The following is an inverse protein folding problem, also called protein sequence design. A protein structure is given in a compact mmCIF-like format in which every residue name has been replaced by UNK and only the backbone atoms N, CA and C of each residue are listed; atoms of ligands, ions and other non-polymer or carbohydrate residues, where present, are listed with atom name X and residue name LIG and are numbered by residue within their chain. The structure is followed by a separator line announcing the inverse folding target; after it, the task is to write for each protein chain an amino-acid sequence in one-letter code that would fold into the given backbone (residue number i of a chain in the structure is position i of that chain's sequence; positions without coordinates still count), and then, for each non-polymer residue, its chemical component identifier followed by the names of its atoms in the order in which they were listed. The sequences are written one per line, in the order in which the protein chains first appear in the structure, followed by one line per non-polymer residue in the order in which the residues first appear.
data_IF_055026781087
#
_entry.id   IF_055026781087
#
_cell.length_a   1.000
_cell.length_b   1.000
_cell.length_c   1.000
_cell.angle_alpha   90.00
_cell.angle_beta   90.00
_cell.angle_gamma   90.00
#
_symmetry.space_group_name_H-M   'P 1'
#
loop_
_entity.id
_entity.type
_entity.pdbx_description
1 polymer ?
#
# COMPACT_ATOMS: atom_id res chain seq x y z
N UNK A 1 -10.68 15.67 -8.37
CA UNK A 1 -10.48 15.74 -7.36
C UNK A 1 -10.51 14.78 -6.27
N UNK A 2 -9.67 14.23 -5.09
CA UNK A 2 -9.99 12.83 -4.49
C UNK A 2 -10.18 13.25 -2.99
N UNK A 3 -11.57 12.90 -2.50
CA UNK A 3 -11.90 13.29 -1.24
C UNK A 3 -11.47 12.27 0.23
N UNK A 4 -11.25 12.69 0.99
CA UNK A 4 -11.22 11.72 2.18
C UNK A 4 -12.13 10.73 2.43
N UNK A 5 -11.16 9.71 2.83
CA UNK A 5 -12.12 8.33 2.79
C UNK A 5 -12.47 7.67 1.77
N UNK A 6 -11.96 8.35 0.26
CA UNK A 6 -11.82 7.44 -0.97
C UNK A 6 -11.01 6.79 -1.14
N UNK A 7 -11.87 5.33 -1.94
CA UNK A 7 -11.04 4.62 -2.59
C UNK A 7 -10.79 4.21 -3.64
N UNK A 8 -9.78 4.70 -4.55
CA UNK A 8 -9.30 4.78 -5.48
C UNK A 8 -8.34 4.08 -6.37
N UNK A 9 -8.83 3.17 -7.03
CA UNK A 9 -8.14 1.99 -8.17
C UNK A 9 -7.75 3.02 -9.28
N UNK A 10 -6.40 2.65 -9.20
CA UNK A 10 -5.20 3.12 -10.70
C UNK A 10 -5.49 1.97 -11.81
N UNK A 11 -6.03 1.78 -12.95
CA UNK A 11 -5.95 0.85 -13.26
C UNK A 11 -5.39 1.30 -14.73
N UNK A 12 -4.96 0.10 -15.90
CA UNK A 12 -4.28 0.87 -17.20
C UNK A 12 -3.40 -0.32 -17.64
N UNK A 13 -3.19 -0.45 -19.06
CA UNK A 13 -2.12 -1.30 -19.49
C UNK A 13 -1.03 -1.65 -18.61
N UNK A 14 0.45 -2.24 -19.02
CA UNK A 14 1.14 -2.55 -17.99
C UNK A 14 2.06 -1.52 -18.93
N UNK A 15 3.27 -0.42 -18.30
CA UNK A 15 4.22 0.51 -18.96
C UNK A 15 3.25 1.44 -18.51
N UNK A 16 2.18 1.92 -19.09
CA UNK A 16 1.19 3.05 -18.98
C UNK A 16 1.66 4.23 -17.86
N UNK A 17 2.36 3.83 -17.02
CA UNK A 17 2.72 4.85 -16.02
C UNK A 17 2.06 4.77 -14.45
N UNK A 18 1.59 3.65 -14.26
CA UNK A 18 0.67 3.88 -13.29
C UNK A 18 1.48 3.69 -11.91
N UNK A 19 3.10 3.27 -11.45
CA UNK A 19 3.82 3.26 -11.01
C UNK A 19 4.46 4.76 -10.81
N UNK A 20 4.46 5.11 -11.73
CA UNK A 20 5.18 6.60 -12.10
C UNK A 20 4.11 7.57 -11.21
N UNK A 21 2.84 7.65 -11.49
CA UNK A 21 2.28 8.42 -10.77
C UNK A 21 2.07 8.71 -9.47
N UNK A 22 1.78 6.70 -9.20
CA UNK A 22 1.63 7.12 -7.76
C UNK A 22 3.02 8.10 -6.68
N UNK A 23 4.49 7.33 -7.95
CA UNK A 23 6.01 7.95 -6.91
C UNK A 23 5.84 9.35 -7.15
N UNK A 24 5.63 10.12 -8.19
CA UNK A 24 5.10 11.40 -8.30
C UNK A 24 4.00 12.21 -7.59
N UNK A 25 2.98 11.25 -6.88
CA UNK A 25 2.10 11.43 -5.74
C UNK A 25 2.68 11.25 -4.37
N UNK A 26 3.57 10.60 -4.44
CA UNK A 26 4.33 10.57 -3.00
C UNK A 26 5.26 11.78 -2.88
N UNK A 27 5.85 11.81 -3.88
CA UNK A 27 6.79 13.06 -4.09
C UNK A 27 8.23 12.69 -4.08
N UNK A 28 8.27 11.27 -4.65
CA UNK A 28 10.13 10.20 -5.23
C UNK A 28 10.27 11.15 -6.97
N UNK A 29 9.26 11.54 -7.36
CA UNK A 29 9.24 11.93 -8.88
C UNK A 29 8.78 13.25 -9.07
N UNK A 30 9.44 14.31 -9.68
CA UNK A 30 8.88 15.62 -9.94
C UNK A 30 7.72 15.01 -11.05
N UNK A 31 6.76 15.86 -11.37
CA UNK A 31 6.23 16.29 -12.43
C UNK A 31 6.71 17.22 -13.80
N UNK A 32 6.73 16.37 -14.68
CA UNK A 32 7.35 17.45 -15.78
C UNK A 32 6.36 18.75 -15.87
N UNK A 33 4.85 18.48 -15.62
CA UNK A 33 4.22 19.54 -15.53
C UNK A 33 2.75 19.46 -14.87
N UNK A 34 2.21 20.30 -14.46
CA UNK A 34 0.93 20.46 -13.83
C UNK A 34 1.24 20.70 -11.85
N UNK A 35 0.90 20.14 -11.45
CA UNK A 35 0.76 20.51 -9.86
C UNK A 35 0.08 19.79 -9.08
N UNK A 36 0.37 19.15 -7.84
CA UNK A 36 -0.32 18.11 -6.84
C UNK A 36 -0.36 19.25 -5.67
N UNK A 37 -1.26 19.17 -4.94
CA UNK A 37 -1.63 19.61 -3.79
C UNK A 37 -1.88 18.22 -2.61
N UNK A 38 -1.68 18.21 -1.76
CA UNK A 38 -2.04 17.65 -0.79
C UNK A 38 -2.70 18.75 0.57
N UNK A 39 -3.74 18.53 1.65
CA UNK A 39 -4.48 19.27 2.63
C UNK A 39 -3.18 19.22 3.35
N UNK A 40 -2.62 20.38 4.51
CA UNK A 40 -2.32 20.56 5.29
C UNK A 40 -1.78 19.52 6.37
N UNK A 41 -3.09 18.44 6.28
CA UNK A 41 -2.88 17.56 7.83
C UNK A 41 -2.46 16.00 6.94
N UNK A 42 -2.16 16.39 5.30
CA UNK A 42 -1.68 14.66 5.02
C UNK A 42 -0.44 13.83 5.58
N UNK A 43 -0.86 12.91 6.13
CA UNK A 43 0.05 11.94 6.22
C UNK A 43 0.40 10.65 5.23
N UNK A 44 1.27 10.65 4.31
CA UNK A 44 1.04 9.92 3.54
C UNK A 44 2.16 8.55 3.52
N UNK A 45 1.29 7.62 3.46
CA UNK A 45 2.66 6.20 3.46
C UNK A 45 2.23 5.64 2.21
N UNK A 46 3.50 5.53 2.09
CA UNK A 46 3.75 4.20 0.51
C UNK A 46 4.14 3.20 0.48
N UNK A 47 3.51 2.38 0.23
CA UNK A 47 4.02 0.67 -0.41
C UNK A 47 4.16 0.31 -1.61
N UNK A 48 5.58 0.49 -1.91
CA UNK A 48 6.07 0.38 -3.11
C UNK A 48 6.28 -1.13 -3.86
N UNK A 49 6.47 -0.98 -4.73
CA UNK A 49 5.97 -2.24 -5.44
C UNK A 49 7.67 -3.33 -5.02
N UNK A 50 8.57 -2.62 -5.23
CA UNK A 50 9.95 -3.60 -4.88
C UNK A 50 10.17 -2.93 -3.00
N UNK A 51 10.91 -3.82 -2.35
CA UNK A 51 11.23 -3.12 -1.21
C UNK A 51 13.05 -3.45 -0.80
N UNK A 52 13.56 -4.03 -1.70
CA UNK A 52 14.26 -5.45 -1.07
C UNK A 52 15.35 -4.55 -0.65
N UNK A 53 15.64 -3.01 -0.72
CA UNK A 53 16.06 -2.12 -0.40
C UNK A 53 16.52 -2.17 0.80
N UNK A 54 15.30 -1.89 1.52
CA UNK A 54 14.61 -2.27 2.67
C UNK A 54 15.45 -3.11 3.93
N UNK A 55 15.59 -4.02 3.29
CA UNK A 55 16.10 -5.10 3.91
C UNK A 55 17.78 -5.78 3.90
N UNK A 56 18.38 -4.68 3.72
CA UNK A 56 19.86 -5.07 3.44
C UNK A 56 20.62 -5.50 4.67
N UNK A 57 20.12 -4.55 5.44
CA UNK A 57 21.02 -4.78 6.81
C UNK A 57 20.46 -6.23 7.71
N UNK A 58 21.52 -6.25 7.91
CA UNK A 58 21.59 -7.93 9.34
C UNK A 58 20.78 -7.76 10.65
N UNK A 59 19.82 -7.46 10.82
CA UNK A 59 19.12 -7.19 11.67
C UNK A 59 17.83 -8.16 12.31
N UNK A 60 17.40 -8.45 13.33
CA UNK A 60 16.08 -8.99 13.81
C UNK A 60 15.04 -8.16 13.07
N UNK A 61 13.72 -9.33 12.71
CA UNK A 61 12.43 -8.67 12.26
C UNK A 61 12.14 -7.59 13.21
N UNK A 62 12.11 -8.37 15.00
CA UNK A 62 11.63 -7.12 15.88
C UNK A 62 12.73 -5.75 15.75
N UNK A 63 13.87 -5.83 15.36
CA UNK A 63 14.48 -4.70 16.01
C UNK A 63 14.40 -3.84 14.42
N UNK A 64 14.48 -4.17 13.73
CA UNK A 64 13.96 -3.54 11.99
C UNK A 64 12.63 -2.78 12.30
N UNK A 65 11.26 -3.54 12.87
CA UNK A 65 10.19 -3.08 13.15
C UNK A 65 10.48 -1.69 14.23
N UNK A 66 11.40 -1.95 15.20
CA UNK A 66 11.43 -0.97 16.40
C UNK A 66 12.18 0.26 16.11
N UNK A 67 12.53 0.44 14.70
CA UNK A 67 13.10 1.36 14.36
C UNK A 67 11.89 2.78 13.90
N UNK A 68 11.10 2.43 13.82
CA UNK A 68 9.32 3.15 12.98
C UNK A 68 8.58 3.40 14.40
N UNK A 69 9.32 3.05 15.65
CA UNK A 69 8.20 2.99 16.76
C UNK A 69 8.04 4.81 17.39
N UNK A 70 6.97 4.87 17.80
CA UNK A 70 6.86 6.05 18.02
C UNK A 70 7.02 6.55 19.69
N UNK A 71 7.43 7.57 20.48
CA UNK A 71 8.23 7.62 21.74
C UNK A 71 7.27 7.15 22.70
N UNK A 72 5.45 6.84 22.29
CA UNK A 72 4.83 5.86 23.12
C UNK A 72 4.45 4.39 22.57
N UNK A 73 5.09 4.29 22.03
CA UNK A 73 5.14 2.72 21.66
C UNK A 73 6.20 1.74 22.48
N UNK A 74 5.35 0.72 22.69
CA UNK A 74 6.31 0.01 23.71
C UNK A 74 6.89 -1.39 22.74
N UNK A 75 7.84 -2.14 23.32
CA UNK A 75 8.29 -3.46 22.88
C UNK A 75 6.59 -4.21 22.26
N UNK A 76 5.90 -4.27 23.32
CA UNK A 76 3.96 -5.07 23.36
C UNK A 76 3.76 -4.42 22.14
N UNK A 77 3.79 -3.42 21.69
CA UNK A 77 2.81 -2.88 20.40
C UNK A 77 3.79 -2.95 19.33
N UNK A 78 5.09 -3.18 19.26
CA UNK A 78 5.80 -3.96 18.09
C UNK A 78 5.45 -5.34 17.66
N UNK A 79 5.00 -5.90 19.31
CA UNK A 79 5.20 -7.48 18.70
C UNK A 79 3.54 -7.54 18.43
N UNK A 80 2.60 -7.18 18.82
CA UNK A 80 1.37 -6.94 18.45
C UNK A 80 1.18 -7.08 16.66
N UNK A 81 1.62 -5.93 16.36
CA UNK A 81 1.81 -5.94 14.95
C UNK A 81 2.49 -6.42 13.95
N UNK A 82 3.48 -6.82 14.87
CA UNK A 82 4.04 -8.17 13.96
C UNK A 82 2.99 -9.72 14.44
N UNK A 83 2.76 -9.58 15.14
CA UNK A 83 1.38 -10.72 15.20
C UNK A 83 0.75 -11.00 14.60
N UNK A 84 -0.06 -9.63 14.06
CA UNK A 84 -1.06 -8.92 13.16
C UNK A 84 -0.75 -9.45 11.42
N UNK A 85 0.51 -9.05 11.52
CA UNK A 85 1.17 -9.20 10.01
C UNK A 85 1.87 -10.97 9.90
N UNK A 86 1.18 -12.09 11.18
CA UNK A 86 1.78 -13.48 11.12
C UNK A 86 2.87 -13.55 11.38
N UNK A 87 4.11 -12.94 11.86
CA UNK A 87 4.74 -13.28 12.56
C UNK A 87 4.83 -13.75 13.87
N UNK A 88 5.26 -15.29 13.87
CA UNK A 88 5.44 -16.19 15.28
C UNK A 88 6.31 -15.77 16.07
N UNK A 89 6.39 -15.72 17.25
CA UNK A 89 7.21 -15.93 18.35
C UNK A 89 8.40 -16.25 17.80
N UNK A 90 8.78 -16.96 16.75
CA UNK A 90 10.30 -17.63 16.65
C UNK A 90 10.53 -16.68 15.41
N UNK A 91 9.95 -16.08 14.35
CA UNK A 91 10.02 -15.09 13.24
C UNK A 91 10.30 -13.92 13.68
N UNK A 92 10.11 -13.44 14.88
CA UNK A 92 10.91 -12.33 14.88
C UNK A 92 11.94 -11.97 15.66
N UNK A 93 12.36 -12.77 15.39
CA UNK A 93 14.05 -13.42 16.11
C UNK A 93 14.83 -13.60 14.15
N UNK A 94 14.04 -13.93 13.53
CA UNK A 94 14.67 -14.50 12.10
C UNK A 94 15.45 -12.88 11.62
N UNK A 95 16.71 -13.04 11.14
CA UNK A 95 17.12 -11.91 10.36
C UNK A 95 15.91 -11.34 9.09
N UNK A 96 16.18 -10.07 9.18
CA UNK A 96 15.28 -9.25 7.33
C UNK A 96 15.63 -9.99 6.32
N UNK A 97 16.82 -9.80 6.22
CA UNK A 97 17.79 -10.68 4.99
C UNK A 97 17.08 -12.20 4.45
N UNK A 98 16.37 -12.94 5.41
CA UNK A 98 15.93 -14.14 5.03
C UNK A 98 14.51 -14.38 4.36
N UNK A 99 14.16 -12.75 4.97
CA UNK A 99 12.69 -12.96 4.75
C UNK A 99 12.19 -13.07 3.60
N UNK A 100 10.99 -13.69 3.34
CA UNK A 100 10.70 -14.22 1.51
C UNK A 100 9.58 -12.92 0.73
N UNK A 101 9.98 -12.31 -0.07
CA UNK A 101 8.87 -11.45 -0.70
C UNK A 101 7.49 -11.18 0.09
N UNK A 102 7.05 -12.26 0.59
CA UNK A 102 5.70 -11.70 0.94
C UNK A 102 5.49 -11.31 2.19
N UNK A 103 6.65 -12.17 2.94
CA UNK A 103 7.48 -11.47 4.70
C UNK A 103 7.63 -10.21 4.22
N UNK A 104 8.59 -9.58 3.86
CA UNK A 104 8.90 -8.43 3.03
C UNK A 104 7.62 -7.47 3.14
N UNK A 105 6.70 -7.95 2.08
CA UNK A 105 5.74 -7.07 2.16
C UNK A 105 5.24 -6.85 3.04
N UNK A 106 4.69 -8.05 3.80
CA UNK A 106 4.17 -7.84 5.55
C UNK A 106 4.81 -7.29 6.35
N UNK A 107 5.78 -7.00 6.45
CA UNK A 107 6.77 -6.33 7.23
C UNK A 107 6.66 -4.93 6.91
N UNK A 108 6.31 -4.18 5.29
CA UNK A 108 6.30 -2.79 5.29
C UNK A 108 4.88 -2.47 5.30
N UNK A 109 3.70 -3.50 5.21
CA UNK A 109 2.45 -3.38 6.18
C UNK A 109 2.54 -2.99 7.45
N UNK A 110 2.94 -3.45 8.56
CA UNK A 110 3.54 -3.20 9.58
C UNK A 110 3.75 -2.21 10.30
N UNK A 111 4.66 -1.68 9.37
CA UNK A 111 5.40 -0.40 9.57
C UNK A 111 4.35 0.68 9.23
N UNK A 112 3.57 0.62 7.99
CA UNK A 112 2.66 1.54 7.99
C UNK A 112 1.83 1.48 8.94
N UNK A 113 0.81 0.49 9.58
CA UNK A 113 0.30 0.30 10.58
C UNK A 113 0.69 1.31 11.98
N UNK A 114 1.70 1.34 12.16
CA UNK A 114 2.43 2.08 13.45
C UNK A 114 2.64 3.45 12.44
N UNK A 115 2.80 3.86 11.85
CA UNK A 115 2.69 5.07 10.96
C UNK A 115 2.06 5.94 11.02
N UNK A 116 0.22 5.42 11.03
CA UNK A 116 -0.73 5.25 11.05
C UNK A 116 -0.76 6.54 9.90
N UNK A 117 -0.67 6.36 8.49
CA UNK A 117 -1.03 7.54 7.66
C UNK A 117 -2.83 7.93 7.64
N UNK A 118 -2.95 9.07 7.13
CA UNK A 118 -4.15 8.94 6.75
C UNK A 118 -4.83 9.41 4.94
N UNK A 119 -3.42 9.52 4.62
CA UNK A 119 -3.60 8.69 2.95
C UNK A 119 -2.34 7.67 2.89
N UNK A 120 -2.95 6.52 1.88
CA UNK A 120 -1.86 5.44 1.77
C UNK A 120 -2.02 4.85 0.43
N UNK A 121 -0.92 5.17 -0.22
CA UNK A 121 -0.45 4.82 -2.06
C UNK A 121 0.02 3.23 -1.78
N UNK A 122 -0.18 2.74 -2.83
CA UNK A 122 -0.17 1.52 -3.00
C UNK A 122 0.02 0.78 -4.16
N UNK A 123 1.49 0.52 -4.36
CA UNK A 123 1.62 -0.45 -5.82
C UNK A 123 1.75 -1.74 -5.97
N UNK A 124 0.78 -2.10 -6.51
CA UNK A 124 1.20 -3.66 -6.48
C UNK A 124 1.19 -4.56 -4.98
N UNK A 125 0.38 -4.41 -3.81
CA UNK A 125 0.48 -4.77 -2.91
C UNK A 125 0.11 -6.19 -2.70
N UNK A 126 -0.39 -6.76 -3.30
CA UNK A 126 -0.80 -8.73 -3.78
C UNK A 126 0.63 -9.08 -4.19
N UNK A 127 1.63 -8.18 -4.74
CA UNK A 127 1.96 -9.25 -5.23
C UNK A 127 3.36 -10.19 -4.63
N UNK A 128 3.79 -11.01 -4.66
CA UNK A 128 4.46 -12.22 -3.86
C UNK A 128 3.71 -12.12 -2.65
N UNK A 129 2.46 -12.29 -2.30
CA UNK A 129 1.75 -12.61 -1.34
C UNK A 129 1.26 -13.47 -1.11
N UNK A 130 1.02 -14.77 -0.48
CA UNK A 130 0.09 -15.78 -0.63
C UNK A 130 -1.28 -15.70 0.04
N UNK A 131 -2.14 -16.61 -0.18
CA UNK A 131 -3.77 -16.17 -0.18
C UNK A 131 -4.22 -16.18 1.57
N UNK A 132 -3.57 -16.10 2.14
CA UNK A 132 -3.55 -15.40 3.85
C UNK A 132 -3.18 -14.63 3.94
N UNK A 133 -2.19 -13.86 3.35
CA UNK A 133 -1.77 -13.01 3.45
C UNK A 133 -2.65 -11.85 2.70
N UNK A 134 -2.93 -12.31 1.38
CA UNK A 134 -3.99 -11.16 0.70
C UNK A 134 -4.92 -11.03 1.11
N UNK A 135 -6.01 -12.03 2.02
CA UNK A 135 -6.86 -11.86 2.79
C UNK A 135 -6.81 -11.00 3.97
N UNK A 136 -5.55 -11.35 5.46
CA UNK A 136 -5.30 -10.62 5.67
C UNK A 136 -5.12 -8.67 5.38
N UNK A 137 -4.29 -8.89 4.28
CA UNK A 137 -4.13 -7.36 3.81
C UNK A 137 -5.62 -6.51 3.57
N UNK A 138 -6.51 -7.46 2.65
CA UNK A 138 -7.89 -6.95 2.09
C UNK A 138 -8.77 -6.74 3.52
N UNK A 139 -8.82 -7.58 4.64
CA UNK A 139 -9.35 -7.25 5.83
C UNK A 139 -9.16 -5.61 6.55
N UNK A 140 -8.09 -5.71 6.66
CA UNK A 140 -7.53 -4.63 7.11
C UNK A 140 -7.45 -3.44 6.30
N UNK A 141 -7.28 -3.46 5.22
CA UNK A 141 -7.78 -2.04 4.13
C UNK A 141 -9.10 -2.24 4.55
N UNK A 142 -9.98 -2.66 4.39
CA UNK A 142 -11.33 -2.52 4.23
C UNK A 142 -11.98 -1.88 5.70
N UNK A 143 -11.24 -1.80 6.74
CA UNK A 143 -10.82 -1.34 8.13
C UNK A 143 -10.24 -0.19 7.95
N UNK A 144 -9.27 0.25 7.30
CA UNK A 144 -8.83 0.95 6.96
C UNK A 144 -9.53 2.58 6.81
N UNK A 145 -9.56 3.83 7.67
CA UNK A 145 -11.04 4.82 7.57
C UNK A 145 -9.66 5.87 6.77
N UNK A 146 -8.95 6.34 6.16
CA UNK A 146 -8.16 7.28 5.26
C UNK A 146 -8.52 7.01 3.77
N UNK A 147 -7.64 7.65 3.33
CA UNK A 147 -8.10 7.73 1.90
C UNK A 147 -7.01 6.29 1.34
N UNK A 148 -7.00 5.79 0.44
CA UNK A 148 -6.46 4.84 -0.31
C UNK A 148 -6.12 4.79 -1.95
N UNK A 149 -4.99 5.17 -2.47
CA UNK A 149 -4.77 4.98 -3.24
C UNK A 149 -3.92 3.89 -4.32
N UNK A 150 -4.37 2.82 -5.20
CA UNK A 150 -3.81 1.72 -4.95
C UNK A 150 -4.16 1.45 -7.28
N UNK A 151 -2.87 1.00 -6.63
CA UNK A 151 -2.81 -0.28 -8.24
C UNK A 151 -2.96 -1.51 -7.81
N UNK A 152 -3.15 -2.34 -8.91
CA UNK A 152 -3.62 -3.94 -8.82
C UNK A 152 -4.02 -4.26 -9.82
N UNK A 153 -3.38 -5.72 -9.76
CA UNK A 153 -3.70 -6.77 -11.37
C UNK A 153 -4.86 -7.37 -10.58
N UNK A 154 -5.14 -7.71 -9.41
CA UNK A 154 -5.81 -8.33 -8.66
C UNK A 154 -7.13 -7.99 -8.37
N UNK A 155 -7.85 -8.59 -9.91
CA UNK A 155 -9.71 -7.60 -9.64
C UNK A 155 -10.45 -8.23 -8.80
N UNK A 156 -10.24 -9.06 -7.42
CA UNK A 156 -10.79 -9.27 -6.50
C UNK A 156 -10.52 -8.08 -5.21
N UNK A 157 -9.45 -8.19 -5.05
CA UNK A 157 -8.44 -7.07 -4.31
C UNK A 157 -9.35 -5.94 -5.04
N UNK A 158 -9.78 -5.56 -6.29
CA UNK A 158 -9.39 -4.17 -6.98
C UNK A 158 -11.34 -3.97 -6.34
N UNK A 159 -12.00 -4.96 -6.62
CA UNK A 159 -13.44 -4.77 -6.94
C UNK A 159 -13.96 -4.71 -4.92
N UNK A 160 -13.22 -5.56 -4.41
CA UNK A 160 -13.63 -5.25 -2.51
C UNK A 160 -13.67 -3.98 -2.35
N UNK A 161 -12.40 -3.55 -2.64
CA UNK A 161 -12.20 -2.20 -2.30
C UNK A 161 -12.53 -0.81 -2.81
N UNK A 162 -12.26 -0.83 -4.00
CA UNK A 162 -12.52 0.68 -4.84
C UNK A 162 -14.10 1.21 -4.83
N UNK A 163 -14.23 2.52 -4.47
CA UNK A 163 -14.93 3.36 -4.23
C UNK A 163 -15.29 4.43 -5.84
N UNK A 164 -14.14 4.46 -6.53
CA UNK A 164 -13.97 5.34 -7.88
C UNK A 164 -12.97 4.47 -8.36
N UNK A 165 -12.68 4.63 -9.83
CA UNK A 165 -11.39 4.03 -10.81
C UNK A 165 -11.06 5.30 -11.63
N UNK A 166 -9.68 5.15 -11.92
CA UNK A 166 -9.07 5.81 -12.74
C UNK A 166 -8.55 5.11 -13.47
N UNK A 167 -8.80 5.17 -15.16
CA UNK A 167 -8.11 4.53 -16.24
C UNK A 167 -7.16 5.39 -16.82
N UNK A 168 -6.06 5.21 -16.45
CA UNK A 168 -4.84 5.70 -17.33
C UNK A 168 -4.20 5.06 -18.85
N UNK A 169 -5.12 6.10 -19.96
CA UNK A 169 -4.93 6.07 -21.43
C UNK A 169 -3.67 6.03 -22.26
N UNK A 170 -3.26 6.47 -23.02
CA UNK A 170 -2.15 7.08 -24.05
C UNK A 170 -2.88 8.62 -24.37
N UNK A 171 -4.21 8.51 -24.22
CA UNK A 171 -5.03 10.53 -24.21
C UNK A 171 -4.99 10.96 -22.65
N UNK A 172 -4.79 10.53 -21.82
CA UNK A 172 -4.74 10.69 -19.90
C UNK A 172 -5.50 10.01 -19.47
N UNK A 173 -5.97 10.60 -18.22
CA UNK A 173 -6.54 9.81 -16.93
C UNK A 173 -7.93 10.11 -17.28
N UNK A 174 -8.65 9.09 -17.25
CA UNK A 174 -10.14 8.84 -17.44
C UNK A 174 -10.84 8.23 -15.96
N UNK A 175 -11.87 9.25 -15.06
CA UNK A 175 -12.58 9.15 -14.19
C UNK A 175 -13.73 8.23 -14.02
N UNK A 176 -14.02 7.47 -13.73
CA UNK A 176 -15.26 6.66 -13.15
C UNK A 176 -15.54 7.01 -12.16
N UNK A 177 -16.90 7.43 -11.73
CA UNK A 177 -17.66 7.09 -10.40
C UNK A 177 -18.48 5.81 -10.08
N UNK A 178 -17.98 5.37 -9.28
CA UNK A 178 -18.43 4.05 -8.73
C UNK A 178 -17.51 2.80 -8.29
N UNK A 179 -17.65 1.92 -8.45
CA UNK A 179 -16.89 1.03 -8.05
C UNK A 179 -16.45 -0.05 -9.26
N UNK A 180 -15.25 -0.93 -9.07
CA UNK A 180 -14.98 -1.59 -10.48
C UNK A 180 -16.15 -2.54 -11.27
N UNK A 181 -16.80 -2.90 -10.69
CA UNK A 181 -18.25 -3.53 -11.50
C UNK A 181 -19.02 -2.88 -11.93
N UNK A 182 -19.42 -1.37 -11.61
CA UNK A 182 -19.67 -0.17 -12.26
C UNK A 182 -18.80 0.24 -13.50
N UNK A 183 -17.69 0.26 -13.37
CA UNK A 183 -16.36 0.51 -14.44
C UNK A 183 -16.63 -0.74 -15.31
N UNK A 184 -16.98 -1.76 -15.31
CA UNK A 184 -16.45 -3.15 -15.90
C UNK A 184 -17.62 -2.96 -16.75
N UNK A 185 -19.07 -2.92 -16.43
CA UNK A 185 -20.36 -2.02 -17.09
C UNK A 185 -20.06 -1.25 -18.16
N UNK A 186 -19.11 -0.56 -18.10
CA UNK A 186 -19.17 1.03 -19.16
C UNK A 186 -17.92 0.43 -20.23
N UNK A 187 -17.37 -0.84 -20.09
CA UNK A 187 -16.54 -1.18 -21.37
C UNK A 187 -17.42 -2.62 -22.01
N UNK A 188 -18.13 -2.45 -22.36
CA UNK A 188 -19.38 -3.42 -22.80
C UNK A 188 -19.80 -3.04 -24.02
#
# INVERSE_FOLDING_TARGET
MIETGERVAIIGQNGIGKSTLLKSLYGEIEPDSGTKKWSENSNIGYYAQDHNEEFEQDMSVLDWMTQFKNEKDDIQMMRSVLGKMLFGKEDVKKSVKSLSGGEKGRMIFGRLMLQKPNILLMDEPTNHLDMESIEALNLALENYKGTLIFVSHDREFVSSLSTKVIELKDDGAHYYSGNYEDYLLTQV
#
